data_IF_035869258330
#
_entry.id   IF_035869258330
#
_cell.length_a   1.000
_cell.length_b   1.000
_cell.length_c   1.000
_cell.angle_alpha   90.00
_cell.angle_beta   90.00
_cell.angle_gamma   90.00
#
_symmetry.space_group_name_H-M   'P 1'
#
loop_
_entity.id
_entity.type
_entity.pdbx_description
1 polymer ?
#
# COMPACT_ATOMS: atom_id res chain seq x y z
N UNK A 1 -14.04 21.35 -4.88
CA UNK A 1 -13.31 21.45 -6.24
C UNK A 1 -13.12 19.65 -6.49
N UNK A 2 -13.07 19.66 -7.89
CA UNK A 2 -12.76 18.41 -8.59
C UNK A 2 -11.47 18.05 -8.30
N UNK A 3 -11.05 16.89 -7.97
CA UNK A 3 -9.82 16.20 -7.61
C UNK A 3 -9.08 16.03 -9.38
N UNK A 4 -8.95 16.95 -9.91
CA UNK A 4 -8.35 16.91 -11.53
C UNK A 4 -7.13 15.09 -11.17
N UNK A 5 -6.81 14.26 -11.76
CA UNK A 5 -5.95 13.33 -12.13
C UNK A 5 -4.61 14.11 -12.33
N UNK A 6 -3.77 13.74 -11.80
CA UNK A 6 -2.35 14.11 -12.03
C UNK A 6 -1.84 14.22 -13.21
N UNK A 7 -0.90 14.93 -13.64
CA UNK A 7 -0.65 14.27 -15.19
C UNK A 7 0.54 13.59 -15.44
N UNK A 8 0.91 13.24 -15.98
CA UNK A 8 1.68 11.49 -16.07
C UNK A 8 3.19 12.15 -15.97
N UNK A 9 3.78 13.27 -16.25
CA UNK A 9 4.67 13.77 -15.26
C UNK A 9 5.50 13.84 -14.11
N UNK A 10 3.94 14.32 -13.28
CA UNK A 10 4.46 14.21 -12.41
C UNK A 10 3.86 12.71 -11.27
N UNK A 11 3.23 11.55 -12.17
CA UNK A 11 3.27 10.27 -11.43
C UNK A 11 4.57 9.73 -11.23
N UNK A 12 5.55 10.00 -11.58
CA UNK A 12 7.07 9.83 -11.56
C UNK A 12 7.94 10.26 -10.70
N UNK A 13 7.98 11.33 -10.45
CA UNK A 13 8.52 12.42 -9.71
C UNK A 13 9.01 12.30 -8.13
N UNK A 14 10.19 12.21 -7.87
CA UNK A 14 10.43 12.17 -6.44
C UNK A 14 9.51 12.38 -5.30
N UNK A 15 8.65 13.42 -5.44
CA UNK A 15 7.95 13.50 -4.70
C UNK A 15 6.52 12.87 -4.59
N UNK A 16 6.13 12.17 -5.68
CA UNK A 16 4.87 10.80 -5.54
C UNK A 16 5.44 9.44 -4.95
N UNK A 17 7.10 9.83 -5.20
CA UNK A 17 7.79 8.58 -4.64
C UNK A 17 7.02 8.64 -2.72
N UNK A 18 7.62 9.69 -2.90
CA UNK A 18 7.13 9.87 -1.22
C UNK A 18 6.22 10.14 -0.91
N UNK A 19 5.27 10.36 -1.30
CA UNK A 19 3.34 10.22 -1.00
C UNK A 19 3.12 9.17 -0.98
N UNK A 20 3.52 7.81 -2.03
CA UNK A 20 3.26 6.81 -2.55
C UNK A 20 4.14 5.68 -0.39
N UNK A 21 5.18 6.27 -0.35
CA UNK A 21 5.85 5.87 0.97
C UNK A 21 5.46 6.10 2.22
N UNK A 22 4.81 7.39 2.18
CA UNK A 22 4.13 7.95 3.36
C UNK A 22 2.86 7.19 3.10
N UNK A 23 1.85 7.04 2.68
CA UNK A 23 0.29 6.32 2.20
C UNK A 23 1.19 5.09 3.02
N UNK A 24 1.46 3.74 2.57
CA UNK A 24 1.47 2.73 2.79
C UNK A 24 2.00 2.28 4.26
N UNK A 25 3.20 3.15 4.37
CA UNK A 25 3.36 3.35 6.20
C UNK A 25 2.65 3.73 6.88
N UNK A 26 1.51 5.20 6.57
CA UNK A 26 0.34 5.66 7.72
C UNK A 26 -0.89 4.32 7.58
N UNK A 27 -1.05 4.09 6.47
CA UNK A 27 -1.92 2.32 6.37
C UNK A 27 -1.41 1.62 7.77
N UNK A 28 0.01 1.31 7.75
CA UNK A 28 0.83 -0.37 8.11
C UNK A 28 0.38 0.58 9.87
N UNK A 29 0.64 1.67 9.96
CA UNK A 29 0.84 2.08 11.78
C UNK A 29 -0.09 2.22 12.15
N UNK A 30 -1.14 2.88 11.40
CA UNK A 30 -2.67 2.82 11.76
C UNK A 30 -3.51 2.01 12.20
N UNK A 31 -3.22 0.57 10.96
CA UNK A 31 -4.20 -0.75 11.04
C UNK A 31 -3.10 -1.53 12.37
N UNK A 32 -1.71 -1.52 12.64
CA UNK A 32 -1.42 -2.13 14.03
C UNK A 32 -1.14 -1.42 14.79
N UNK A 33 -1.80 -0.14 15.26
CA UNK A 33 -2.43 0.35 16.63
C UNK A 33 -3.47 -0.06 16.57
N UNK A 34 -4.19 -0.05 15.80
CA UNK A 34 -6.15 -0.67 15.61
C UNK A 34 -6.02 -1.58 15.94
N UNK A 35 -4.99 -2.95 16.20
CA UNK A 35 -4.84 -4.29 16.57
C UNK A 35 -4.43 -4.39 17.79
N UNK A 36 -3.54 -3.61 18.27
CA UNK A 36 -3.21 -3.45 19.88
C UNK A 36 -4.41 -2.76 20.65
N UNK A 37 -5.14 -2.08 20.28
CA UNK A 37 -5.92 -0.83 20.72
C UNK A 37 -7.44 -2.01 20.93
N UNK A 38 -7.27 -3.06 20.11
CA UNK A 38 -8.51 -4.15 20.43
C UNK A 38 -9.80 -3.58 19.51
N UNK A 39 -9.55 -2.37 17.99
CA UNK A 39 -10.72 -1.40 17.75
C UNK A 39 -10.49 -2.91 16.42
N UNK A 40 -10.23 -3.80 15.87
CA UNK A 40 -9.75 -4.83 14.93
C UNK A 40 -10.12 -6.65 15.68
N UNK A 41 -11.63 -7.02 15.22
CA UNK A 41 -11.76 -8.04 15.59
C UNK A 41 -10.43 -9.32 15.03
N UNK A 42 -10.12 -9.08 13.59
CA UNK A 42 -9.13 -10.04 13.08
C UNK A 42 -8.34 -9.93 13.76
N UNK A 43 -7.48 -9.23 14.77
CA UNK A 43 -6.11 -9.08 15.24
C UNK A 43 -5.92 -8.62 16.30
N UNK A 44 -4.38 -8.19 17.16
CA UNK A 44 -4.87 -8.60 18.55
C UNK A 44 -3.25 -7.44 18.93
N UNK A 45 -2.42 -8.04 19.88
CA UNK A 45 -1.31 -7.46 20.21
C UNK A 45 0.00 -8.15 19.27
N UNK A 46 0.71 -7.55 19.70
CA UNK A 46 1.84 -7.80 18.83
C UNK A 46 1.97 -9.64 19.35
N UNK A 47 2.48 -10.00 18.46
CA UNK A 47 3.57 -11.45 18.88
C UNK A 47 4.40 -11.79 18.59
N UNK A 48 5.49 -10.44 18.25
CA UNK A 48 7.02 -10.40 18.17
C UNK A 48 7.51 -10.84 19.19
N UNK A 49 8.70 -11.96 19.15
CA UNK A 49 9.60 -12.40 19.91
C UNK A 49 10.57 -11.12 20.75
N UNK A 50 10.60 -12.05 21.77
CA UNK A 50 11.85 -10.95 23.01
C UNK A 50 13.09 -10.61 22.00
N UNK A 51 13.47 -9.39 21.79
CA UNK A 51 14.83 -8.86 21.39
C UNK A 51 15.65 -9.48 21.73
N UNK A 52 16.55 -10.07 21.55
CA UNK A 52 18.06 -10.58 22.02
C UNK A 52 18.94 -9.17 22.85
N UNK A 53 18.62 -8.28 22.43
CA UNK A 53 19.42 -6.70 23.02
C UNK A 53 18.42 -6.56 24.53
N UNK A 54 17.57 -7.28 24.62
CA UNK A 54 16.37 -6.60 26.09
C UNK A 54 17.31 -7.01 27.21
N UNK A 55 17.71 -6.30 28.15
CA UNK A 55 18.33 -6.87 29.69
C UNK A 55 17.45 -8.40 29.96
N UNK A 56 18.49 -9.34 30.72
CA UNK A 56 17.71 -10.63 31.10
C UNK A 56 16.82 -10.64 31.83
N UNK A 57 17.01 -9.57 32.90
CA UNK A 57 16.23 -9.20 34.12
C UNK A 57 14.79 -8.83 33.34
N UNK A 58 14.54 -8.03 32.44
CA UNK A 58 13.53 -7.61 31.97
C UNK A 58 12.79 -8.22 31.29
N UNK A 59 11.30 -8.47 31.55
CA UNK A 59 10.39 -9.09 31.17
C UNK A 59 9.65 -8.67 29.60
N UNK A 60 9.54 -9.64 28.40
CA UNK A 60 8.96 -9.25 27.57
C UNK A 60 7.89 -9.35 27.77
N UNK A 61 6.80 -8.78 27.53
CA UNK A 61 5.01 -8.75 27.72
C UNK A 61 4.69 -7.41 27.44
N UNK A 62 2.97 -7.16 27.93
CA UNK A 62 2.43 -6.40 27.73
C UNK A 62 1.52 -6.47 26.32
N UNK A 63 0.50 -5.46 25.35
CA UNK A 63 -0.01 -5.11 24.60
C UNK A 63 0.98 -4.51 23.91
N UNK A 64 1.96 -5.25 22.87
CA UNK A 64 2.97 -4.12 21.45
C UNK A 64 1.93 -3.89 20.29
N UNK A 65 2.30 -2.92 19.51
CA UNK A 65 1.55 -2.99 18.11
C UNK A 65 2.18 -4.31 17.07
N UNK A 66 0.77 -4.62 16.32
CA UNK A 66 1.34 -5.76 15.74
C UNK A 66 1.22 -5.20 14.49
N UNK A 67 2.78 -5.12 14.18
CA UNK A 67 3.63 -4.55 12.71
C UNK A 67 3.41 -5.68 11.80
N UNK A 68 3.44 -6.89 11.48
CA UNK A 68 3.37 -8.21 10.99
C UNK A 68 1.46 -7.96 10.10
N UNK A 69 0.95 -7.82 11.09
CA UNK A 69 -0.68 -7.81 10.49
C UNK A 69 -0.55 -6.21 9.83
N UNK A 70 -0.48 -5.27 10.60
CA UNK A 70 -0.18 -3.82 9.53
C UNK A 70 0.20 -3.63 8.28
N UNK A 71 1.80 -4.38 8.63
CA UNK A 71 2.61 -4.45 7.04
C UNK A 71 2.00 -5.28 5.86
N UNK A 72 0.66 -6.48 6.49
CA UNK A 72 0.50 -7.38 5.45
C UNK A 72 -0.48 -6.62 5.06
N UNK A 73 -1.74 -6.01 5.96
CA UNK A 73 -2.59 -5.49 5.43
C UNK A 73 -2.17 -4.09 4.22
N UNK A 74 -1.33 -3.15 4.47
CA UNK A 74 -0.90 -2.01 3.48
C UNK A 74 -0.20 -2.75 2.43
N UNK A 75 0.14 -3.62 2.70
CA UNK A 75 1.06 -4.21 1.56
C UNK A 75 -0.54 -5.21 0.36
N UNK A 76 -1.43 -5.68 1.07
CA UNK A 76 -2.91 -6.08 0.10
C UNK A 76 -3.38 -4.80 -0.19
N UNK A 77 -3.74 -3.84 0.72
CA UNK A 77 -4.63 -2.50 0.32
C UNK A 77 -3.74 -1.64 -0.73
N UNK A 78 -2.66 -1.01 -0.35
CA UNK A 78 -1.88 -0.54 -1.30
C UNK A 78 -1.45 -0.80 -2.68
N UNK A 79 -0.81 -2.42 -2.68
CA UNK A 79 -0.46 -2.47 -3.58
C UNK A 79 -1.37 -3.17 -4.63
N UNK A 80 -2.44 -3.54 -4.35
CA UNK A 80 -3.76 -3.90 -5.34
C UNK A 80 -3.76 -3.35 -6.73
N UNK A 81 -3.86 -1.90 -6.48
CA UNK A 81 -3.75 -1.36 -7.72
C UNK A 81 -2.53 -1.21 -8.77
N UNK A 82 -1.38 -1.64 -8.05
CA UNK A 82 -0.18 -1.66 -9.16
C UNK A 82 -0.41 -3.32 -8.97
N UNK A 83 -0.54 -4.09 -8.76
CA UNK A 83 -0.52 -5.32 -9.25
C UNK A 83 -1.55 -5.70 -10.08
N UNK A 84 -3.01 -5.30 -9.92
CA UNK A 84 -3.53 -5.40 -11.28
C UNK A 84 -3.43 -4.80 -12.61
N UNK A 85 -2.62 -3.75 -12.87
CA UNK A 85 -2.27 -2.90 -13.97
C UNK A 85 -0.99 -4.26 -14.63
N UNK A 86 -0.82 -5.19 -13.61
CA UNK A 86 0.47 -6.15 -14.62
C UNK A 86 -1.08 -7.68 -14.69
N UNK A 87 -1.90 -7.86 -13.86
CA UNK A 87 -2.60 -8.53 -14.37
C UNK A 87 -3.54 -8.43 -16.01
N UNK A 88 -3.83 -7.25 -16.41
CA UNK A 88 -4.33 -6.68 -17.45
C UNK A 88 -3.45 -7.22 -18.48
N UNK A 89 -2.35 -7.48 -18.35
CA UNK A 89 -1.56 -7.51 -19.57
C UNK A 89 -0.54 -9.01 -19.64
N UNK A 90 -0.68 -10.01 -18.42
CA UNK A 90 -0.45 -11.42 -18.86
C UNK A 90 -1.67 -11.89 -18.32
N UNK A 91 -2.31 -12.85 -18.82
CA UNK A 91 -2.82 -14.23 -18.38
C UNK A 91 -1.62 -15.07 -17.36
N UNK A 92 -2.02 -15.81 -16.03
CA UNK A 92 -1.71 -16.81 -15.63
C UNK A 92 0.20 -16.85 -14.86
N UNK A 93 0.39 -16.29 -13.76
CA UNK A 93 1.86 -17.31 -13.09
C UNK A 93 1.63 -16.85 -12.02
N UNK A 94 1.15 -17.82 -11.22
CA UNK A 94 1.06 -18.48 -9.93
C UNK A 94 2.60 -18.07 -9.43
N UNK A 95 3.11 -17.13 -7.98
CA UNK A 95 4.05 -17.29 -7.44
C UNK A 95 3.63 -18.68 -6.45
N UNK A 96 4.94 -20.08 -6.80
CA UNK A 96 5.29 -20.81 -5.96
C UNK A 96 5.26 -20.78 -4.77
N UNK A 97 4.54 -20.95 -3.28
CA UNK A 97 4.96 -21.35 -2.07
C UNK A 97 5.52 -22.17 -2.15
N UNK A 98 6.58 -21.98 -1.73
CA UNK A 98 7.73 -23.50 -1.19
C UNK A 98 7.16 -24.25 0.21
N UNK A 99 6.49 -25.03 0.64
CA UNK A 99 6.10 -25.61 1.98
C UNK A 99 6.39 -26.84 1.20
N UNK A 100 7.25 -27.72 1.23
CA UNK A 100 7.51 -29.03 0.94
C UNK A 100 6.94 -29.93 2.09
N UNK A 101 6.00 -30.83 2.44
CA UNK A 101 6.18 -31.78 2.59
C UNK A 101 5.25 -32.91 1.70
N UNK A 102 5.98 -33.82 1.26
CA UNK A 102 5.11 -35.49 0.95
C UNK A 102 4.11 -35.18 0.64
N UNK A 103 4.09 -36.19 -0.94
CA UNK A 103 3.05 -37.39 -1.29
C UNK A 103 2.27 -37.43 -2.66
N UNK A 104 2.62 -38.07 -3.28
CA UNK A 104 2.20 -39.17 -4.24
C UNK A 104 0.78 -38.75 -5.99
N UNK A 105 1.50 -39.39 -7.11
CA UNK A 105 0.87 -39.46 -7.83
C UNK A 105 -1.01 -39.58 -7.67
N UNK A 106 -1.57 -39.39 -9.00
CA UNK A 106 -1.57 -39.85 -10.20
C UNK A 106 -2.59 -39.37 -11.36
N UNK A 107 -2.85 -39.63 -12.41
CA UNK A 107 -3.29 -38.80 -13.09
C UNK A 107 -4.87 -38.91 -13.86
N UNK A 108 -5.88 -38.32 -14.29
CA UNK A 108 -6.93 -38.14 -15.32
C UNK A 108 -7.32 -36.92 -15.83
N UNK A 109 -6.85 -36.53 -16.73
CA UNK A 109 -8.15 -35.72 -17.48
C UNK A 109 -9.53 -36.08 -16.96
N UNK A 110 -10.10 -34.86 -17.05
CA UNK A 110 -11.53 -34.74 -17.76
C UNK A 110 -12.12 -33.39 -17.39
N UNK A 111 -12.29 -31.97 -18.58
CA UNK A 111 -12.87 -30.76 -18.78
C UNK A 111 -14.37 -31.07 -18.47
N UNK A 112 -15.15 -30.84 -17.43
CA UNK A 112 -16.35 -30.32 -17.05
C UNK A 112 -16.68 -29.66 -15.85
N UNK A 113 -17.60 -28.53 -16.43
CA UNK A 113 -17.87 -27.57 -15.15
C UNK A 113 -17.16 -27.05 -13.52
N UNK A 114 -17.15 -26.31 -13.54
CA UNK A 114 -17.41 -25.91 -12.12
C UNK A 114 -17.90 -24.50 -12.00
N UNK A 115 -19.01 -24.34 -11.53
CA UNK A 115 -19.85 -23.66 -10.79
C UNK A 115 -18.89 -23.19 -9.81
N UNK A 116 -17.77 -21.93 -9.49
CA UNK A 116 -17.30 -22.31 -8.33
C UNK A 116 -18.12 -21.11 -7.24
N UNK A 117 -18.66 -22.10 -6.82
CA UNK A 117 -19.01 -21.77 -4.70
C UNK A 117 -17.85 -20.80 -4.26
N UNK A 118 -17.97 -19.55 -4.13
CA UNK A 118 -16.96 -18.80 -3.41
C UNK A 118 -16.53 -19.20 -1.77
N UNK A 119 -15.31 -19.43 -1.31
CA UNK A 119 -15.12 -19.58 -0.09
C UNK A 119 -16.14 -18.77 1.28
N UNK A 120 -15.81 -19.39 2.11
CA UNK A 120 -17.12 -18.52 3.33
C UNK A 120 -15.79 -17.26 3.52
N UNK A 121 -14.20 -17.57 3.85
CA UNK A 121 -13.96 -16.27 3.96
C UNK A 121 -13.91 -15.39 2.70
N UNK A 122 -13.64 -15.72 1.66
CA UNK A 122 -14.24 -14.27 0.87
C UNK A 122 -15.99 -14.10 0.83
N UNK A 123 -16.76 -15.07 1.15
CA UNK A 123 -18.09 -14.38 1.16
C UNK A 123 -17.93 -13.24 2.52
N UNK A 124 -17.99 -13.84 3.86
CA UNK A 124 -17.46 -12.53 4.67
C UNK A 124 -17.07 -11.70 4.77
N UNK A 125 -15.78 -11.67 3.85
CA UNK A 125 -15.06 -10.03 3.40
C UNK A 125 -16.15 -9.12 1.98
N UNK A 126 -17.18 -10.06 1.17
CA UNK A 126 -18.02 -9.15 0.63
C UNK A 126 -19.11 -9.15 1.67
N UNK A 127 -19.64 -9.65 2.56
CA UNK A 127 -20.51 -9.56 3.06
C UNK A 127 -20.53 -7.68 4.38
N UNK A 128 -19.15 -8.29 4.63
CA UNK A 128 -18.74 -6.58 5.73
C UNK A 128 -18.64 -5.34 4.47
N UNK A 129 -18.24 -5.63 3.82
CA UNK A 129 -18.31 -4.57 2.86
C UNK A 129 -19.46 -3.75 1.84
N UNK A 130 -20.64 -5.04 1.92
CA UNK A 130 -21.50 -4.65 1.67
C UNK A 130 -22.47 -3.69 2.47
N UNK A 131 -22.18 -4.57 4.02
CA UNK A 131 -23.22 -4.16 5.01
C UNK A 131 -21.71 -2.56 5.34
N UNK A 132 -20.77 -2.03 4.92
CA UNK A 132 -20.07 -1.00 5.41
C UNK A 132 -21.05 0.10 4.37
N UNK A 133 -20.78 -0.34 2.57
CA UNK A 133 -21.80 0.32 2.02
C UNK A 133 -23.34 0.38 2.20
N UNK A 134 -24.09 -0.16 2.81
CA UNK A 134 -25.26 0.59 3.33
C UNK A 134 -25.34 1.47 4.51
N UNK A 135 -24.03 1.06 5.42
CA UNK A 135 -24.19 2.28 6.31
C UNK A 135 -23.71 3.70 5.97
N UNK A 136 -22.61 3.80 5.35
CA UNK A 136 -22.53 4.71 4.23
C UNK A 136 -23.93 5.34 3.74
N UNK A 137 -24.63 5.03 2.83
CA UNK A 137 -25.84 5.21 2.30
C UNK A 137 -26.70 6.08 3.62
N UNK A 138 -27.02 5.17 4.76
CA UNK A 138 -27.92 5.39 5.82
C UNK A 138 -27.76 6.35 6.36
N UNK A 139 -26.35 6.77 6.33
CA UNK A 139 -25.92 8.14 7.26
C UNK A 139 -25.72 9.50 5.71
N UNK A 140 -25.83 9.24 4.97
CA UNK A 140 -26.09 10.13 3.41
C UNK A 140 -27.56 10.07 3.58
N UNK A 141 -28.58 9.39 3.88
CA UNK A 141 -29.78 9.72 3.97
C UNK A 141 -30.18 10.55 5.08
N UNK A 142 -29.55 10.08 6.14
CA UNK A 142 -29.82 10.96 7.39
C UNK A 142 -28.69 12.34 7.41
N UNK A 143 -28.26 12.65 6.92
CA UNK A 143 -27.48 14.13 6.48
C UNK A 143 -28.64 15.54 5.79
N UNK A 144 -28.54 16.51 6.86
CA UNK A 144 -29.57 17.58 6.26
C UNK A 144 -28.97 18.21 4.92
N UNK A 145 -29.07 17.31 3.55
CA UNK A 145 -28.21 17.35 2.68
C UNK A 145 -29.40 18.00 1.36
N UNK A 146 -29.68 19.05 1.23
CA UNK A 146 -30.63 19.56 -0.32
C UNK A 146 -30.71 18.14 -1.25
N UNK A 147 -32.35 17.64 -1.59
CA UNK A 147 -31.90 16.68 -2.36
C UNK A 147 -31.20 16.43 -3.31
N UNK A 148 -31.05 18.12 -3.99
CA UNK A 148 -30.30 17.89 -5.10
C UNK A 148 -28.92 17.12 -4.99
N UNK A 149 -28.22 17.70 -3.84
CA UNK A 149 -26.88 17.43 -3.10
C UNK A 149 -26.95 16.32 -3.09
N UNK A 150 -27.61 15.56 -2.64
CA UNK A 150 -28.10 13.86 -2.19
C UNK A 150 -27.63 13.12 -3.03
N UNK A 151 -28.85 13.42 -4.74
CA UNK A 151 -28.57 12.66 -5.95
C UNK A 151 -27.47 13.16 -6.59
N UNK A 152 -27.00 14.39 -6.97
CA UNK A 152 -25.49 14.55 -7.64
C UNK A 152 -24.41 13.52 -6.73
N UNK A 153 -24.32 13.60 -5.31
CA UNK A 153 -23.85 12.69 -4.68
C UNK A 153 -23.88 10.99 -4.44
N UNK A 154 -24.92 10.28 -5.11
CA UNK A 154 -25.49 9.48 -4.94
C UNK A 154 -25.16 8.73 -6.78
N UNK A 155 -25.40 9.98 -7.27
CA UNK A 155 -24.71 9.88 -9.04
C UNK A 155 -23.34 9.64 -9.39
N UNK A 156 -22.32 10.07 -8.09
CA UNK A 156 -21.08 10.61 -7.91
C UNK A 156 -20.31 9.12 -7.66
N UNK A 157 -21.19 8.44 -6.57
CA UNK A 157 -20.94 7.42 -5.94
C UNK A 157 -21.14 6.08 -7.15
N UNK A 158 -22.43 6.34 -7.72
CA UNK A 158 -22.82 5.04 -8.46
C UNK A 158 -21.71 4.88 -9.58
N UNK A 159 -21.17 6.50 -10.32
CA UNK A 159 -20.44 6.51 -11.23
C UNK A 159 -18.88 6.22 -10.98
N UNK A 160 -18.38 5.84 -9.79
CA UNK A 160 -17.46 5.28 -8.91
C UNK A 160 -17.16 4.40 -8.97
N UNK A 161 -18.36 3.35 -8.53
CA UNK A 161 -18.83 2.19 -8.35
C UNK A 161 -18.75 1.52 -9.82
N UNK A 162 -19.19 1.95 -10.95
CA UNK A 162 -19.30 1.67 -12.44
C UNK A 162 -17.67 1.28 -12.99
N UNK A 163 -17.07 2.76 -12.43
CA UNK A 163 -15.81 2.75 -12.98
C UNK A 163 -14.94 1.91 -11.64
N UNK A 164 -15.50 1.05 -10.62
CA UNK A 164 -14.78 -0.07 -10.07
C UNK A 164 -14.49 -1.05 -11.11
N UNK A 165 -13.23 -2.45 -10.85
CA UNK A 165 -13.14 -3.10 -11.80
C UNK A 165 -14.04 -4.37 -11.86
N UNK A 166 -15.35 -4.36 -11.27
CA UNK A 166 -16.36 -5.56 -11.25
C UNK A 166 -17.66 -5.49 -12.80
N UNK A 167 -17.68 -4.59 -13.48
CA UNK A 167 -18.83 -4.17 -14.53
C UNK A 167 -17.94 -3.26 -15.75
N UNK A 168 -16.67 -3.40 -15.92
CA UNK A 168 -15.67 -2.84 -17.01
C UNK A 168 -16.10 -4.56 -17.98
N UNK A 169 -16.92 -5.44 -18.38
CA UNK A 169 -16.55 -6.42 -19.54
C UNK A 169 -16.08 -5.84 -20.88
N UNK A 170 -15.12 -5.79 -21.72
CA UNK A 170 -15.15 -5.86 -22.69
C UNK A 170 -16.06 -4.59 -23.51
N UNK A 171 -15.37 -3.85 -23.91
CA UNK A 171 -15.62 -2.85 -24.98
C UNK A 171 -14.10 -1.69 -25.41
N UNK A 172 -13.93 -2.03 -26.28
CA UNK A 172 -12.32 -1.26 -27.08
C UNK A 172 -11.82 -2.19 -27.15
N UNK A 173 -11.67 -3.49 -27.99
CA UNK A 173 -10.31 -4.00 -28.63
C UNK A 173 -10.72 -4.29 -30.07
N UNK A 174 -10.84 -3.09 -30.45
CA UNK A 174 -10.75 -3.33 -32.22
C UNK A 174 -10.12 -1.71 -32.80
N UNK A 175 -9.08 -1.74 -31.50
CA UNK A 175 -8.15 -0.60 -32.41
C UNK A 175 -6.76 -1.06 -32.88
N UNK A 176 -6.79 -1.53 -34.12
CA UNK A 176 -5.12 -1.62 -34.87
C UNK A 176 -4.29 -1.23 -34.09
N UNK A 177 -2.99 -1.80 -34.10
CA UNK A 177 -1.81 -2.07 -33.34
C UNK A 177 -0.85 -0.96 -34.16
N UNK A 178 -1.41 -0.24 -33.72
CA UNK A 178 -0.74 1.39 -34.04
C UNK A 178 0.75 1.25 -33.76
N UNK A 179 1.99 1.61 -34.08
CA UNK A 179 3.78 0.91 -33.75
C UNK A 179 3.75 2.05 -32.33
N UNK A 180 3.03 2.20 -31.76
CA UNK A 180 3.34 3.53 -30.53
C UNK A 180 2.81 2.72 -29.36
N UNK A 181 2.02 1.20 -29.18
CA UNK A 181 1.99 0.71 -28.24
C UNK A 181 2.52 0.27 -27.24
N UNK A 182 4.17 0.02 -27.88
CA UNK A 182 5.05 -1.08 -26.62
C UNK A 182 5.52 0.37 -25.71
N UNK A 183 5.85 1.67 -26.12
CA UNK A 183 6.19 2.68 -25.24
C UNK A 183 5.54 3.02 -24.34
N UNK A 184 4.05 3.14 -24.50
CA UNK A 184 3.27 3.64 -23.71
C UNK A 184 3.05 2.18 -22.33
N UNK A 185 3.20 0.66 -22.58
CA UNK A 185 2.91 -0.22 -21.84
C UNK A 185 4.72 -0.12 -21.29
N UNK A 186 5.37 -0.43 -21.89
CA UNK A 186 6.48 0.49 -20.99
C UNK A 186 6.66 1.14 -19.55
N UNK A 187 6.78 2.43 -20.28
CA UNK A 187 6.44 3.63 -19.85
C UNK A 187 5.33 3.23 -18.00
N UNK A 188 3.71 2.93 -18.13
CA UNK A 188 3.26 1.93 -17.56
C UNK A 188 3.99 1.22 -16.43
N UNK A 189 4.27 -0.14 -16.50
CA UNK A 189 5.42 -0.81 -16.32
C UNK A 189 6.27 -0.30 -15.23
N UNK A 190 6.78 0.60 -15.62
CA UNK A 190 7.93 1.32 -14.64
C UNK A 190 7.93 1.72 -13.93
N UNK A 191 6.55 2.81 -14.01
CA UNK A 191 5.65 3.32 -12.59
C UNK A 191 4.92 2.16 -11.66
N UNK A 192 4.72 1.75 -12.44
CA UNK A 192 3.89 0.13 -11.39
C UNK A 192 5.28 -0.26 -10.20
N UNK A 193 6.24 -0.58 -11.01
CA UNK A 193 7.37 -1.07 -10.50
C UNK A 193 8.36 0.05 -9.51
N UNK A 194 8.10 1.17 -9.60
CA UNK A 194 8.64 2.34 -8.89
C UNK A 194 7.65 2.42 -7.81
N UNK A 195 6.35 2.73 -8.36
CA UNK A 195 5.26 2.84 -6.92
C UNK A 195 5.35 1.41 -6.01
N UNK A 196 5.44 0.07 -6.68
CA UNK A 196 5.70 -0.60 -5.73
C UNK A 196 7.17 -0.70 -4.98
N UNK A 197 8.26 -0.64 -4.85
CA UNK A 197 9.03 -0.71 -4.57
C UNK A 197 9.33 0.58 -3.12
N UNK A 198 8.33 1.80 -3.86
CA UNK A 198 8.01 3.13 -2.52
C UNK A 198 7.23 2.86 -1.61
N UNK A 199 6.27 2.25 -1.86
CA UNK A 199 5.23 1.23 -0.85
C UNK A 199 6.04 0.84 -0.24
N UNK A 200 6.49 -0.19 -0.48
CA UNK A 200 7.50 -1.13 0.62
C UNK A 200 8.64 -0.43 1.07
N UNK A 201 9.30 0.53 0.96
CA UNK A 201 10.14 1.78 1.22
C UNK A 201 9.49 2.46 2.85
N UNK A 202 8.32 2.59 2.54
CA UNK A 202 7.42 2.83 3.65
C UNK A 202 6.88 1.79 4.35
N UNK A 203 6.75 1.29 4.10
CA UNK A 203 6.55 -0.40 5.27
C UNK A 203 7.90 -1.10 5.54
N UNK A 204 8.84 -0.74 4.91
CA UNK A 204 10.28 -0.86 6.00
C UNK A 204 10.40 0.51 6.74
N UNK A 205 10.15 1.51 6.50
CA UNK A 205 10.47 2.56 7.45
C UNK A 205 9.93 2.31 8.91
N UNK A 206 8.55 2.09 8.63
CA UNK A 206 7.80 1.73 10.49
C UNK A 206 8.03 0.76 10.76
N UNK A 207 8.92 -0.62 10.27
CA UNK A 207 9.81 -1.48 10.36
C UNK A 207 11.13 -0.70 11.71
N UNK A 208 11.42 -0.21 10.61
CA UNK A 208 12.88 0.12 10.78
C UNK A 208 12.74 1.13 12.51
N UNK A 209 11.88 1.59 12.19
CA UNK A 209 11.59 2.81 12.89
C UNK A 209 10.60 2.71 14.73
N UNK A 210 10.18 1.50 14.60
CA UNK A 210 9.73 1.28 16.01
C UNK A 210 10.62 0.91 17.02
N UNK A 211 10.08 1.02 18.28
CA UNK A 211 10.64 1.31 19.50
C UNK A 211 10.46 -0.03 20.40
N UNK A 212 11.65 -0.36 21.19
CA UNK A 212 11.15 -1.06 22.56
C UNK A 212 10.74 -0.27 23.55
N UNK A 213 9.30 -0.25 24.24
CA UNK A 213 8.95 0.70 25.16
C UNK A 213 9.05 -0.08 26.61
N UNK A 214 9.22 0.35 27.47
CA UNK A 214 9.45 -0.49 28.72
C UNK A 214 8.73 0.43 29.88
N UNK A 215 8.17 -0.40 31.10
CA UNK A 215 7.62 0.52 31.82
C UNK A 215 8.16 -0.25 33.03
N UNK A 216 8.36 0.58 34.22
CA UNK A 216 8.59 0.42 36.08
C UNK A 216 7.85 0.15 36.58
N UNK A 217 7.75 -1.00 37.71
CA UNK A 217 6.80 -1.29 38.36
C UNK A 217 7.22 -2.34 39.37
N UNK A 218 6.51 -1.37 40.49
CA UNK A 218 7.36 -1.36 42.03
C UNK A 218 7.13 -0.24 42.85
N UNK A 219 7.18 -0.74 43.83
CA UNK A 219 6.85 0.04 45.40
C UNK A 219 7.05 1.60 45.27
N UNK A 220 6.09 2.42 45.53
CA UNK A 220 6.52 4.10 45.27
C UNK A 220 7.21 4.42 43.71
N UNK A 221 7.00 3.50 41.92
CA UNK A 221 6.93 3.40 41.18
C UNK A 221 9.06 3.27 40.81
N UNK A 222 9.40 2.73 41.54
CA UNK A 222 10.76 1.73 41.81
C UNK A 222 10.88 0.81 40.48
N UNK A 223 11.96 0.26 39.99
CA UNK A 223 12.11 -0.23 38.86
C UNK A 223 12.28 -1.37 38.78
N UNK A 224 12.00 -1.82 40.19
CA UNK A 224 12.34 -3.15 40.70
C UNK A 224 11.63 -4.92 39.63
N UNK A 225 10.74 -4.18 38.75
CA UNK A 225 10.23 -5.25 37.82
C UNK A 225 10.36 -4.01 36.34
N UNK A 226 10.66 -4.61 35.63
CA UNK A 226 10.41 -4.13 34.18
C UNK A 226 9.74 -4.65 33.45
N UNK A 227 8.46 -4.10 32.36
CA UNK A 227 8.22 -5.32 31.29
C UNK A 227 7.82 -4.45 30.24
N UNK A 228 8.52 -4.85 28.92
CA UNK A 228 8.72 -4.13 28.08
C UNK A 228 8.17 -4.38 26.26
N UNK A 229 7.84 -4.01 26.15
CA UNK A 229 6.82 -4.26 24.04
C UNK A 229 7.45 -3.58 22.98
N UNK A 230 6.95 -3.77 22.11
CA UNK A 230 6.91 -3.62 20.67
C UNK A 230 6.40 -2.00 20.59
N UNK A 231 6.72 -1.44 20.71
CA UNK A 231 5.62 -0.01 20.04
C UNK A 231 6.20 0.67 18.87
N UNK A 232 5.22 1.42 18.21
CA UNK A 232 5.33 2.19 16.97
C UNK A 232 5.98 3.67 17.09
N UNK A 233 6.85 3.75 16.73
CA UNK A 233 6.92 5.44 16.44
C UNK A 233 5.73 6.05 16.21
N UNK A 234 5.85 7.93 16.42
CA UNK A 234 5.01 8.40 15.83
C UNK A 234 5.22 8.60 14.62
N UNK A 235 4.05 8.89 13.64
CA UNK A 235 3.89 9.08 12.09
C UNK A 235 4.86 10.22 11.91
N UNK A 236 5.01 11.43 12.33
CA UNK A 236 5.84 12.81 12.27
C UNK A 236 7.48 11.84 11.90
N UNK A 237 7.61 11.08 13.26
CA UNK A 237 9.08 10.38 13.17
C UNK A 237 9.38 9.86 11.71
N UNK A 238 8.71 9.03 11.61
CA UNK A 238 8.25 8.10 10.51
C UNK A 238 7.96 9.12 9.29
N UNK A 239 7.45 10.15 9.06
CA UNK A 239 7.33 11.48 8.01
C UNK A 239 8.53 11.80 8.02
N UNK A 240 9.67 12.09 9.04
CA UNK A 240 10.78 12.70 8.65
C UNK A 240 11.71 12.25 8.56
N UNK A 241 12.08 10.05 9.06
CA UNK A 241 12.80 9.54 7.95
C UNK A 241 12.51 9.38 6.50
N UNK A 242 11.49 9.54 6.20
CA UNK A 242 10.62 9.34 4.96
C UNK A 242 11.15 10.59 3.97
N UNK A 243 11.25 11.70 4.91
CA UNK A 243 11.77 12.84 4.60
C UNK A 243 13.20 12.59 3.78
N UNK A 244 14.36 12.41 5.03
CA UNK A 244 15.67 11.93 4.75
C UNK A 244 15.72 11.11 3.25
N UNK A 245 14.66 10.35 3.15
CA UNK A 245 15.13 9.26 1.94
C UNK A 245 14.80 10.09 0.79
N UNK A 246 13.61 11.08 1.25
CA UNK A 246 13.48 11.73 -0.08
C UNK A 246 14.36 12.74 -0.44
N UNK A 247 15.25 13.46 -0.15
CA UNK A 247 16.33 14.14 -0.08
C UNK A 247 17.72 13.66 -0.92
N UNK A 248 17.44 11.88 -0.40
CA UNK A 248 18.58 11.57 -1.05
C UNK A 248 17.95 10.04 -1.74
N UNK A 249 16.53 10.23 -3.04
CA UNK A 249 16.00 9.69 -3.50
C UNK A 249 16.65 9.50 -5.06
N UNK A 250 16.71 8.42 -5.53
CA UNK A 250 17.49 8.20 -6.71
C UNK A 250 17.31 8.07 -7.68
N UNK A 251 17.48 8.04 -9.47
CA UNK A 251 16.75 8.18 -10.05
C UNK A 251 16.73 6.85 -10.73
N UNK A 252 15.96 6.09 -11.80
CA UNK A 252 16.31 4.94 -12.49
C UNK A 252 15.46 4.56 -13.73
N UNK A 253 16.07 3.73 -14.46
CA UNK A 253 15.32 3.82 -15.64
C UNK A 253 15.24 2.04 -15.98
N UNK A 254 13.99 1.79 -16.51
CA UNK A 254 13.62 0.40 -17.05
C UNK A 254 14.44 0.11 -18.13
N UNK A 255 15.28 -0.99 -17.62
CA UNK A 255 16.03 -1.76 -18.75
C UNK A 255 15.60 -2.77 -19.95
N UNK A 256 16.08 -3.01 -21.17
CA UNK A 256 15.51 -3.80 -22.00
C UNK A 256 14.97 -5.09 -21.68
N UNK A 257 14.78 -6.12 -19.71
CA UNK A 257 15.04 -6.92 -19.27
C UNK A 257 13.54 -6.32 -18.51
N UNK A 258 13.08 -5.22 -18.39
CA UNK A 258 12.01 -5.24 -18.05
C UNK A 258 11.89 -4.63 -16.41
N UNK A 259 13.46 -4.48 -15.90
CA UNK A 259 13.43 -4.43 -14.92
C UNK A 259 13.88 -2.71 -14.33
N UNK A 260 13.99 -1.93 -13.31
CA UNK A 260 14.54 -1.37 -12.84
C UNK A 260 16.04 -1.13 -12.45
N UNK A 261 16.75 0.16 -13.48
CA UNK A 261 17.82 -0.19 -13.17
C UNK A 261 17.93 1.72 -12.32
N UNK A 262 19.19 2.00 -12.01
CA UNK A 262 19.95 3.42 -11.61
C UNK A 262 20.14 3.84 -12.99
N UNK A 263 19.97 5.02 -13.12
CA UNK A 263 19.91 5.83 -14.32
C UNK A 263 21.66 6.15 -14.35
N UNK A 264 22.33 6.84 -13.38
CA UNK A 264 23.61 7.09 -13.68
C UNK A 264 24.30 6.02 -12.79
N UNK A 265 25.33 5.45 -13.15
CA UNK A 265 26.22 4.16 -12.08
C UNK A 265 26.54 5.23 -11.11
N UNK A 266 27.07 5.79 -11.45
CA UNK A 266 27.76 6.24 -9.64
C UNK A 266 27.50 6.30 -8.46
N UNK A 267 25.83 6.51 -8.46
CA UNK A 267 24.69 6.23 -7.63
C UNK A 267 24.43 4.95 -7.09
N UNK A 268 24.61 4.72 -5.53
CA UNK A 268 24.61 3.25 -5.04
C UNK A 268 23.53 3.03 -5.57
N UNK A 269 23.24 1.60 -5.66
CA UNK A 269 22.05 0.82 -5.72
C UNK A 269 20.77 1.03 -4.75
N UNK A 270 19.96 1.28 -5.41
CA UNK A 270 19.17 1.53 -3.93
C UNK A 270 18.45 0.42 -2.85
N UNK A 271 18.56 0.38 -1.54
CA UNK A 271 18.08 -0.80 -1.06
C UNK A 271 16.65 -0.50 -0.88
N UNK A 272 15.67 -1.41 0.03
CA UNK A 272 14.72 -1.51 0.54
C UNK A 272 13.94 -0.45 0.62
N UNK A 273 14.87 0.78 1.60
CA UNK A 273 14.50 1.58 2.76
C UNK A 273 14.08 3.20 1.89
N UNK A 274 15.09 2.94 0.72
CA UNK A 274 15.52 4.18 -0.30
C UNK A 274 14.05 4.57 -1.25
N UNK A 275 14.24 5.86 -1.56
CA UNK A 275 13.27 5.74 -2.48
C UNK A 275 13.69 5.96 -3.39
N UNK A 276 13.19 5.29 -5.13
CA UNK A 276 12.90 5.68 -6.53
C UNK A 276 12.08 6.51 -6.96
N UNK A 277 12.70 7.22 -7.84
CA UNK A 277 11.94 8.10 -9.39
C UNK A 277 11.96 7.70 -10.38
N UNK A 278 11.76 8.46 -11.57
CA UNK A 278 11.75 8.10 -12.71
C UNK A 278 11.85 9.14 -13.88
N UNK A 279 11.12 10.08 -13.60
CA UNK A 279 11.23 12.10 -13.73
C UNK A 279 11.86 12.71 -12.92
N UNK A 280 12.83 13.72 -13.24
CA UNK A 280 12.90 14.73 -12.53
C UNK A 280 11.65 15.99 -11.91
N UNK A 281 11.68 16.40 -10.93
CA UNK A 281 10.41 17.45 -10.69
C UNK A 281 10.64 18.32 -11.83
N UNK A 282 9.24 18.92 -11.94
CA UNK A 282 9.08 20.42 -12.38
C UNK A 282 9.87 21.72 -11.69
N UNK A 283 10.27 22.60 -12.41
CA UNK A 283 10.23 23.78 -11.95
C UNK A 283 8.99 24.58 -11.32
N UNK A 284 8.88 24.17 -10.03
CA UNK A 284 8.17 24.90 -8.71
C UNK A 284 7.43 26.22 -8.65
N UNK A 285 8.45 26.87 -9.13
CA UNK A 285 9.06 28.44 -9.01
C UNK A 285 8.18 29.10 -9.90
N UNK A 286 8.06 28.43 -11.44
CA UNK A 286 7.68 29.12 -12.72
C UNK A 286 5.87 28.59 -12.72
N UNK A 287 5.25 29.74 -13.60
CA UNK A 287 4.25 29.05 -13.65
C UNK A 287 4.05 27.76 -14.65
N UNK A 288 3.38 26.63 -14.23
CA UNK A 288 3.40 25.60 -14.88
C UNK A 288 1.81 24.92 -15.77
N UNK A 289 0.94 25.91 -16.76
CA UNK A 289 -0.48 25.96 -17.14
C UNK A 289 -0.49 24.43 -17.03
N UNK A 290 0.05 23.44 -17.57
CA UNK A 290 -0.12 21.94 -17.79
C UNK A 290 -0.56 21.48 -16.24
N UNK A 291 0.13 21.65 -14.82
CA UNK A 291 0.11 21.27 -14.19
C UNK A 291 -0.95 21.82 -13.31
N UNK A 292 -1.22 22.81 -13.95
CA UNK A 292 -2.04 24.12 -12.80
C UNK A 292 -1.95 24.37 -11.75
N UNK A 293 -0.22 24.74 -11.67
CA UNK A 293 0.55 25.36 -10.87
C UNK A 293 0.63 27.07 -10.79
N UNK A 294 0.59 27.87 -10.19
CA UNK A 294 0.41 29.35 -10.10
C UNK A 294 1.68 29.68 -10.11
N UNK A 295 3.12 28.72 -9.71
CA UNK A 295 4.31 29.31 -9.55
C UNK A 295 4.57 30.00 -8.36
N UNK A 296 5.27 29.03 -7.35
CA UNK A 296 5.82 29.66 -5.92
C UNK A 296 7.06 29.90 -5.42
N UNK A 297 7.76 31.38 -5.74
CA UNK A 297 9.40 30.87 -4.72
C UNK A 297 8.89 32.34 -4.06
#
# INVERSE_FOLDING_TARGET
MPFQPLKHSLRRTPEMAFIHALAAATTASFIARACRDGQLASCGCSRSARPNQLHEDWTWGGCGDDLEFGYKFSQNFIDIREKERKRGARGLVTVPTKNEAMGNETSADNATTVSTTLNPEEQAKADDMLKLQQKITQELLNSNLKENERNELQEKINKEILNSKLFVSNAEENVGRKKGGRYKQSSVKARSLMNLHNNEAGRRAVIKKHRIICKCHGVSGSCSLVTCWQQLSTIREIGDFLREQYEQATQVKMNKRGRLQVKDPRYKVPTAVDLVYLDESPDWCRVNKQLQWPGNC
#
